data_IF_173433504945
#
_entry.id   IF_173433504945
#
_cell.length_a   1.000
_cell.length_b   1.000
_cell.length_c   1.000
_cell.angle_alpha   90.00
_cell.angle_beta   90.00
_cell.angle_gamma   90.00
#
_symmetry.space_group_name_H-M   'P 1'
#
loop_
_entity.id
_entity.type
_entity.pdbx_description
1 polymer ?
#
# COMPACT_ATOMS: atom_id res chain seq x y z
N UNK A 1 -23.75 -83.30 -27.74
CA UNK A 1 -22.92 -83.57 -28.62
C UNK A 1 -22.49 -82.27 -29.24
N UNK A 2 -20.99 -81.78 -29.35
CA UNK A 2 -20.07 -80.46 -30.01
C UNK A 2 -20.38 -79.28 -29.18
N UNK A 3 -19.17 -78.75 -28.67
CA UNK A 3 -18.06 -78.19 -28.99
C UNK A 3 -18.21 -76.72 -30.03
N UNK A 4 -17.67 -75.96 -29.16
CA UNK A 4 -17.34 -74.10 -29.35
C UNK A 4 -17.40 -73.40 -30.30
N UNK A 5 -17.18 -72.37 -30.32
CA UNK A 5 -15.92 -71.35 -30.25
C UNK A 5 -15.98 -70.39 -29.51
N UNK A 6 -14.88 -69.71 -29.35
CA UNK A 6 -14.28 -68.12 -29.03
C UNK A 6 -14.10 -67.29 -30.22
N UNK A 7 -14.06 -65.93 -29.90
CA UNK A 7 -12.87 -64.94 -30.46
C UNK A 7 -13.31 -64.18 -31.06
N UNK A 8 -12.88 -62.89 -30.51
CA UNK A 8 -12.13 -61.49 -30.86
C UNK A 8 -12.33 -60.59 -32.69
N UNK A 9 -12.88 -59.59 -32.71
CA UNK A 9 -12.22 -58.74 -32.97
C UNK A 9 -12.28 -57.06 -32.48
N UNK A 10 -12.29 -56.75 -31.87
CA UNK A 10 -12.18 -55.08 -31.69
C UNK A 10 -11.18 -54.02 -32.79
N UNK A 11 -11.76 -53.84 -33.26
CA UNK A 11 -11.27 -52.80 -34.10
C UNK A 11 -11.27 -51.17 -33.62
N UNK A 12 -9.98 -50.76 -32.97
CA UNK A 12 -9.99 -49.57 -32.93
C UNK A 12 -9.57 -48.63 -33.99
N UNK A 13 -11.13 -47.67 -34.13
CA UNK A 13 -11.43 -46.53 -34.24
C UNK A 13 -11.13 -44.96 -34.03
N UNK A 14 -9.98 -44.55 -33.91
CA UNK A 14 -9.70 -43.10 -33.53
C UNK A 14 -10.43 -42.43 -34.15
N UNK A 15 -11.54 -41.74 -33.41
CA UNK A 15 -12.10 -40.36 -33.97
C UNK A 15 -10.62 -39.05 -33.50
N UNK A 16 -10.90 -38.54 -35.01
CA UNK A 16 -10.33 -37.32 -35.39
C UNK A 16 -9.96 -36.03 -34.22
N UNK A 17 -8.73 -35.62 -34.20
CA UNK A 17 -7.93 -34.52 -34.19
C UNK A 17 -8.41 -33.47 -34.65
N UNK A 18 -10.02 -32.85 -35.03
CA UNK A 18 -9.69 -31.28 -35.23
C UNK A 18 -10.28 -30.75 -33.95
N UNK A 19 -10.27 -29.98 -33.27
CA UNK A 19 -10.56 -28.68 -32.46
C UNK A 19 -9.54 -27.59 -32.08
N UNK A 20 -9.15 -27.19 -33.28
CA UNK A 20 -8.42 -25.84 -32.61
C UNK A 20 -9.07 -25.01 -33.44
N UNK A 21 -9.58 -24.22 -33.21
CA UNK A 21 -9.57 -22.70 -33.96
C UNK A 21 -11.10 -22.05 -33.51
N UNK A 22 -10.80 -21.63 -32.20
CA UNK A 22 -12.10 -20.84 -31.83
C UNK A 22 -11.66 -20.48 -30.87
N UNK A 23 -10.59 -19.20 -30.77
CA UNK A 23 -10.43 -18.18 -29.28
C UNK A 23 -11.64 -17.02 -29.57
N UNK A 24 -12.10 -16.75 -28.79
CA UNK A 24 -13.38 -15.56 -28.28
C UNK A 24 -12.10 -14.32 -28.77
N UNK A 25 -12.83 -13.51 -29.87
CA UNK A 25 -11.98 -12.33 -30.21
C UNK A 25 -12.12 -11.82 -28.98
N UNK A 26 -11.28 -10.64 -28.22
CA UNK A 26 -11.11 -9.93 -27.08
C UNK A 26 -11.19 -8.89 -28.08
N UNK A 27 -12.33 -8.16 -27.88
CA UNK A 27 -12.93 -6.77 -27.88
C UNK A 27 -11.73 -5.83 -26.99
N UNK A 28 -10.72 -5.36 -28.28
CA UNK A 28 -9.64 -4.61 -27.48
C UNK A 28 -10.50 -3.18 -27.29
N UNK A 29 -10.63 -3.07 -26.13
CA UNK A 29 -10.95 -1.77 -25.39
C UNK A 29 -9.37 -1.18 -24.89
N UNK A 30 -9.09 -0.01 -26.03
CA UNK A 30 -7.69 1.02 -25.66
C UNK A 30 -7.78 1.55 -24.17
N UNK A 31 -6.52 0.74 -24.13
CA UNK A 31 -6.21 1.55 -22.61
C UNK A 31 -5.94 2.84 -22.74
N UNK A 32 -6.96 3.70 -22.66
CA UNK A 32 -6.51 5.17 -22.36
C UNK A 32 -5.53 5.60 -21.26
N UNK A 33 -4.47 5.32 -21.23
CA UNK A 33 -3.29 6.00 -20.48
C UNK A 33 -3.43 7.55 -20.72
N UNK A 34 -4.43 7.74 -20.31
CA UNK A 34 -4.50 8.98 -20.02
C UNK A 34 -3.91 9.55 -18.43
N UNK A 35 -2.48 9.77 -19.00
CA UNK A 35 -1.80 10.58 -17.68
C UNK A 35 -2.38 11.72 -18.06
N UNK A 36 -3.10 12.24 -17.30
CA UNK A 36 -3.93 13.50 -16.87
C UNK A 36 -2.80 13.82 -16.17
N UNK A 37 -1.52 14.68 -16.18
CA UNK A 37 -0.70 15.73 -15.83
C UNK A 37 -2.12 16.94 -14.79
N UNK A 38 -2.79 16.25 -13.76
CA UNK A 38 -3.05 17.27 -13.06
C UNK A 38 -2.43 18.39 -12.39
N UNK A 39 -1.47 19.08 -13.08
CA UNK A 39 -0.68 20.53 -12.24
C UNK A 39 -2.13 21.01 -11.73
N UNK A 40 -2.28 20.55 -10.18
CA UNK A 40 -3.04 21.34 -9.27
C UNK A 40 -2.62 22.45 -9.52
N UNK A 41 -3.66 23.66 -9.42
CA UNK A 41 -3.33 24.60 -9.22
C UNK A 41 -3.90 25.20 -7.98
N UNK A 42 -2.52 25.93 -7.54
CA UNK A 42 -2.66 26.59 -6.55
C UNK A 42 -3.46 26.81 -6.54
N UNK A 43 -4.46 26.47 -5.44
CA UNK A 43 -6.00 27.88 -4.87
C UNK A 43 -5.13 28.91 -5.07
N UNK A 44 -5.43 29.58 -6.14
CA UNK A 44 -5.02 31.56 -5.66
C UNK A 44 -5.60 32.37 -4.96
N UNK A 45 -6.39 32.19 -3.92
CA UNK A 45 -6.56 32.30 -2.69
C UNK A 45 -5.77 32.82 -1.46
N UNK A 46 -4.89 33.47 -1.31
CA UNK A 46 -4.15 34.57 -0.61
C UNK A 46 -3.02 35.00 -1.76
N UNK A 47 -3.59 36.94 -1.38
CA UNK A 47 -2.07 37.30 -1.59
C UNK A 47 -0.37 36.96 -1.42
N UNK A 48 0.25 37.43 -2.01
CA UNK A 48 1.51 37.24 -1.89
C UNK A 48 2.48 38.36 -3.03
N UNK A 49 3.53 39.73 -2.73
CA UNK A 49 4.54 39.25 -3.17
C UNK A 49 5.76 40.29 -2.42
N UNK A 50 5.10 40.89 -1.59
CA UNK A 50 6.93 41.69 -0.45
C UNK A 50 7.37 40.92 -0.02
N UNK A 51 7.06 39.58 0.59
CA UNK A 51 8.02 38.75 1.65
C UNK A 51 8.74 37.80 0.26
N UNK A 52 8.34 37.56 -1.23
CA UNK A 52 9.26 36.99 -1.34
C UNK A 52 10.46 37.66 -1.89
N UNK A 53 10.93 38.34 -1.79
CA UNK A 53 12.19 39.29 -2.47
C UNK A 53 13.13 38.97 -1.00
N UNK A 54 12.62 39.19 0.10
CA UNK A 54 13.50 38.97 1.26
C UNK A 54 14.41 37.71 0.91
N UNK A 55 13.78 36.52 0.52
CA UNK A 55 14.63 35.05 0.24
C UNK A 55 15.62 34.84 -0.98
N UNK A 56 16.84 34.76 -0.62
CA UNK A 56 17.48 34.31 -1.81
C UNK A 56 16.80 33.62 -2.95
N UNK A 57 17.12 33.52 -4.03
CA UNK A 57 16.81 32.88 -5.60
C UNK A 57 16.89 31.42 -5.22
N UNK A 58 17.67 30.68 -4.63
CA UNK A 58 17.62 29.73 -4.19
C UNK A 58 16.30 29.07 -3.88
N UNK A 59 16.07 29.74 -2.62
CA UNK A 59 14.78 29.66 -1.82
C UNK A 59 13.42 30.38 -1.71
N UNK A 60 13.59 31.37 -3.03
CA UNK A 60 12.41 31.70 -3.16
C UNK A 60 11.54 31.07 -4.32
N UNK A 61 9.56 30.86 -3.76
CA UNK A 61 8.63 30.26 -5.00
C UNK A 61 8.47 31.04 -6.10
N UNK A 62 8.91 30.27 -6.74
CA UNK A 62 7.61 31.34 -8.51
C UNK A 62 6.50 31.10 -8.03
N UNK A 63 5.55 31.75 -9.10
CA UNK A 63 4.12 31.20 -9.05
C UNK A 63 3.85 30.02 -10.10
N UNK A 64 5.18 29.93 -10.70
CA UNK A 64 4.66 28.98 -11.49
C UNK A 64 4.93 27.82 -11.71
N UNK A 65 4.58 26.44 -12.28
CA UNK A 65 4.74 24.84 -12.39
C UNK A 65 5.64 24.53 -11.16
N UNK A 66 5.76 23.20 -10.36
CA UNK A 66 6.57 22.68 -10.19
C UNK A 66 8.17 23.07 -10.23
N UNK A 67 8.19 22.17 -12.20
CA UNK A 67 9.99 22.39 -12.61
C UNK A 67 9.93 23.60 -13.43
N UNK A 68 9.71 24.58 -12.52
CA UNK A 68 10.39 25.98 -13.30
C UNK A 68 10.70 26.44 -11.76
N UNK A 69 10.72 25.87 -10.38
CA UNK A 69 11.10 26.31 -9.36
C UNK A 69 13.05 25.96 -9.09
N UNK A 70 13.18 26.48 -8.48
CA UNK A 70 14.73 26.72 -8.39
C UNK A 70 14.68 25.25 -8.38
N UNK A 71 16.34 25.00 -9.03
CA UNK A 71 17.07 23.84 -9.00
C UNK A 71 17.31 23.21 -7.32
N UNK A 72 17.12 23.87 -6.54
CA UNK A 72 17.49 22.95 -5.01
C UNK A 72 15.62 23.05 -4.70
N UNK A 73 15.08 23.36 -4.50
CA UNK A 73 13.83 23.08 -4.25
C UNK A 73 13.50 21.93 -5.02
N UNK A 74 13.48 22.03 -6.08
CA UNK A 74 13.28 20.64 -6.99
C UNK A 74 14.09 19.30 -6.85
N UNK A 75 15.19 19.85 -6.57
CA UNK A 75 16.38 17.82 -5.94
C UNK A 75 15.86 17.97 -4.46
N UNK A 76 15.27 19.04 -3.43
CA UNK A 76 15.13 18.83 -2.30
C UNK A 76 13.75 17.73 -2.34
N UNK A 77 12.40 18.49 -2.61
CA UNK A 77 11.40 17.95 -3.26
C UNK A 77 11.41 16.37 -4.05
N UNK A 78 12.24 16.11 -4.72
CA UNK A 78 12.53 14.80 -5.13
C UNK A 78 13.20 13.59 -4.31
N UNK A 79 13.80 14.39 -3.35
CA UNK A 79 14.38 13.20 -2.61
C UNK A 79 13.27 12.92 -1.09
N UNK A 80 12.43 14.18 -0.86
CA UNK A 80 11.49 14.12 0.34
C UNK A 80 10.33 13.49 -0.25
N UNK A 81 9.83 13.11 -1.27
CA UNK A 81 9.02 11.96 -2.05
C UNK A 81 9.72 10.62 -1.74
N UNK A 82 11.06 10.67 -1.42
CA UNK A 82 11.74 9.40 -1.22
C UNK A 82 11.36 8.79 0.35
N UNK A 83 11.59 10.34 1.23
CA UNK A 83 11.10 9.99 2.53
C UNK A 83 9.56 9.66 2.86
N UNK A 84 9.20 10.23 1.98
CA UNK A 84 7.54 10.13 2.73
C UNK A 84 7.15 8.41 1.69
N UNK A 85 7.75 8.28 0.60
CA UNK A 85 7.62 6.84 0.67
C UNK A 85 7.92 5.31 1.08
N UNK A 86 9.13 6.14 1.68
CA UNK A 86 9.60 5.39 2.91
C UNK A 86 9.00 4.67 3.97
N UNK A 87 8.64 6.28 4.55
CA UNK A 87 7.80 6.42 5.90
C UNK A 87 6.70 5.43 5.89
N UNK A 88 5.49 5.54 4.93
CA UNK A 88 4.41 4.76 4.27
C UNK A 88 4.83 3.62 4.50
N UNK A 89 5.36 2.92 4.10
CA UNK A 89 5.63 1.22 4.37
C UNK A 89 6.60 0.94 5.22
N UNK A 90 7.63 1.69 6.08
CA UNK A 90 8.33 1.17 7.24
C UNK A 90 8.36 1.48 8.38
N UNK A 91 7.46 2.86 8.71
CA UNK A 91 7.33 3.16 9.87
C UNK A 91 5.87 3.72 10.16
N UNK A 92 5.23 4.31 9.20
CA UNK A 92 3.69 4.48 9.35
C UNK A 92 3.14 5.05 8.25
N UNK A 93 1.86 4.39 7.85
CA UNK A 93 0.78 4.52 6.71
C UNK A 93 0.11 5.71 6.98
N UNK A 94 0.07 6.32 7.73
CA UNK A 94 -0.97 7.62 8.01
C UNK A 94 -0.26 8.79 8.97
N UNK A 95 1.33 9.04 8.61
CA UNK A 95 2.52 10.30 9.31
C UNK A 95 1.64 11.50 9.44
N UNK A 96 0.83 11.75 8.46
CA UNK A 96 0.09 13.09 8.42
C UNK A 96 -0.70 13.37 8.67
N UNK A 97 -1.46 12.08 9.44
CA UNK A 97 -2.98 12.30 10.02
C UNK A 97 -3.10 12.87 11.52
N UNK A 98 -3.87 14.46 11.98
CA UNK A 98 -3.16 15.25 13.11
C UNK A 98 -2.08 15.63 13.23
N UNK A 99 -1.04 15.46 12.74
CA UNK A 99 0.36 16.23 12.12
C UNK A 99 1.11 16.64 11.10
N UNK A 100 -0.17 16.69 10.38
CA UNK A 100 0.37 16.90 8.55
C UNK A 100 1.31 18.52 8.87
N UNK A 101 1.34 19.59 9.93
CA UNK A 101 2.28 20.38 9.72
C UNK A 101 4.13 19.73 10.43
N UNK A 102 3.79 19.59 11.37
CA UNK A 102 4.82 19.01 11.81
C UNK A 102 5.52 17.91 10.90
N UNK A 103 4.68 16.96 10.47
CA UNK A 103 5.55 16.16 9.46
C UNK A 103 5.64 17.02 8.10
N UNK A 104 5.00 17.58 7.62
CA UNK A 104 5.88 18.13 6.19
C UNK A 104 7.28 19.04 6.63
N UNK A 105 7.19 19.48 7.52
CA UNK A 105 8.52 20.31 8.18
C UNK A 105 9.72 19.01 8.36
N UNK A 106 9.45 18.27 9.18
CA UNK A 106 9.99 16.96 9.73
C UNK A 106 11.16 16.52 8.51
N UNK A 107 10.08 16.05 7.31
CA UNK A 107 10.87 15.62 6.07
C UNK A 107 11.50 16.86 5.16
N UNK A 108 10.89 18.04 5.17
CA UNK A 108 11.61 18.82 4.40
C UNK A 108 12.78 19.20 5.05
N UNK A 109 13.36 19.50 6.47
CA UNK A 109 14.55 19.31 7.29
C UNK A 109 15.24 18.03 6.50
N UNK A 110 14.45 17.07 7.37
CA UNK A 110 15.86 15.93 6.82
C UNK A 110 16.24 15.92 5.69
N UNK A 111 15.77 16.17 4.36
CA UNK A 111 16.56 15.94 3.08
C UNK A 111 17.72 17.44 3.16
N UNK A 112 17.08 18.49 3.80
CA UNK A 112 18.05 19.46 3.63
C UNK A 112 19.15 19.89 4.21
N UNK A 113 18.97 19.29 5.75
CA UNK A 113 19.81 19.17 6.40
C UNK A 113 20.99 17.60 5.93
N UNK A 114 20.94 16.69 5.03
CA UNK A 114 21.29 15.95 4.40
C UNK A 114 22.14 16.81 3.13
N UNK A 115 21.32 17.77 2.31
CA UNK A 115 22.13 18.53 1.66
C UNK A 115 22.70 19.32 1.69
N UNK A 116 22.43 20.30 3.02
CA UNK A 116 23.37 21.50 3.21
C UNK A 116 24.84 21.81 3.17
N UNK A 117 25.35 20.80 3.16
CA UNK A 117 27.07 20.39 3.14
C UNK A 117 27.59 20.36 1.58
N UNK A 118 26.82 19.79 0.90
CA UNK A 118 26.72 20.23 -1.11
C UNK A 118 26.56 21.71 -1.12
N UNK A 119 26.08 22.56 -1.12
CA UNK A 119 25.43 23.88 -1.93
C UNK A 119 25.00 24.42 -1.03
N UNK A 120 25.38 25.73 -0.96
CA UNK A 120 24.82 27.62 -0.23
C UNK A 120 23.56 27.28 -0.42
N UNK A 121 22.97 26.75 -1.81
CA UNK A 121 21.16 27.10 -1.59
C UNK A 121 20.83 26.42 -1.12
N UNK A 122 21.43 25.43 -0.49
CA UNK A 122 20.10 24.37 0.08
C UNK A 122 20.32 24.67 1.99
N UNK A 123 21.53 25.54 2.36
CA UNK A 123 21.18 26.93 3.56
C UNK A 123 20.53 27.87 3.69
N UNK A 124 20.27 28.12 2.31
CA UNK A 124 18.93 29.25 2.20
C UNK A 124 17.38 28.11 2.65
N UNK A 125 17.39 27.33 1.69
CA UNK A 125 16.14 26.60 2.34
C UNK A 125 15.91 26.27 3.54
N UNK A 126 16.78 25.28 4.50
CA UNK A 126 16.90 25.12 5.40
C UNK A 126 16.32 26.29 6.51
N UNK A 127 17.37 27.56 6.27
CA UNK A 127 16.64 28.63 7.14
C UNK A 127 15.67 28.60 6.88
N UNK A 128 15.02 29.04 5.79
CA UNK A 128 13.57 29.23 5.31
C UNK A 128 12.38 28.17 5.68
N UNK A 129 12.70 27.30 5.71
CA UNK A 129 11.78 25.94 6.30
C UNK A 129 11.23 26.28 7.59
N UNK A 130 13.23 26.55 8.19
CA UNK A 130 12.81 26.79 9.95
C UNK A 130 11.88 28.21 10.13
N UNK A 131 12.02 29.20 9.42
CA UNK A 131 11.18 30.26 9.77
C UNK A 131 9.90 30.81 9.15
N UNK A 132 9.37 30.25 7.90
CA UNK A 132 8.37 30.45 6.98
C UNK A 132 7.16 29.36 6.69
N UNK A 133 6.57 29.48 7.87
CA UNK A 133 5.35 27.89 7.73
C UNK A 133 4.52 28.24 6.55
N UNK A 134 4.29 29.28 5.81
CA UNK A 134 3.33 28.89 4.87
C UNK A 134 4.16 28.32 3.37
N UNK A 135 5.52 29.12 3.43
CA UNK A 135 6.46 28.03 2.61
C UNK A 135 6.38 26.64 2.90
N UNK A 136 6.33 26.25 3.98
CA UNK A 136 6.33 24.66 4.54
C UNK A 136 5.09 24.10 4.06
N UNK A 137 4.07 24.82 4.16
CA UNK A 137 2.80 24.58 3.94
C UNK A 137 2.46 24.19 2.51
N UNK A 138 3.19 25.38 1.39
CA UNK A 138 3.08 25.01 0.19
C UNK A 138 4.10 23.83 -0.52
N UNK A 139 5.47 24.12 0.05
CA UNK A 139 5.84 22.72 -0.64
C UNK A 139 5.91 21.36 -0.06
N UNK A 140 5.28 21.45 1.27
CA UNK A 140 4.52 20.30 1.57
C UNK A 140 3.71 19.30 1.08
N UNK A 141 2.84 20.28 0.66
CA UNK A 141 1.63 19.87 -0.07
C UNK A 141 1.93 19.16 -1.05
N UNK A 142 2.98 19.62 -2.21
CA UNK A 142 3.61 19.02 -3.42
C UNK A 142 4.20 17.61 -2.80
N UNK A 143 4.50 17.38 -1.56
CA UNK A 143 5.11 15.91 -1.43
C UNK A 143 4.24 14.91 -0.55
N UNK A 144 3.10 15.62 0.08
CA UNK A 144 2.53 14.79 0.87
C UNK A 144 1.32 14.34 -0.09
N UNK A 145 0.52 15.22 -0.94
CA UNK A 145 -0.80 14.60 -1.83
C UNK A 145 -0.24 13.97 -2.43
N UNK A 146 1.05 12.83 -2.60
CA UNK A 146 1.21 11.76 -3.03
C UNK A 146 1.11 10.78 -2.35
N UNK A 147 0.73 10.80 -0.93
CA UNK A 147 0.54 9.61 -0.25
C UNK A 147 -0.72 9.30 -0.21
N UNK A 148 -1.89 9.59 -0.34
CA UNK A 148 -3.34 8.87 -1.02
C UNK A 148 -2.93 8.41 -2.62
N UNK A 149 -2.78 8.76 -3.15
CA UNK A 149 -1.93 7.48 -4.60
C UNK A 149 -1.57 6.81 -4.50
N UNK A 150 -0.79 6.60 -3.73
CA UNK A 150 0.34 5.16 -3.11
C UNK A 150 -0.20 4.54 -2.17
N UNK A 151 -1.06 5.03 -1.47
CA UNK A 151 -1.94 4.09 -1.11
C UNK A 151 -3.45 3.55 -1.74
N UNK A 152 -3.61 3.91 -2.92
CA UNK A 152 -5.18 4.26 -3.54
C UNK A 152 -4.38 2.75 -4.18
N UNK A 153 -2.99 2.40 -4.72
CA UNK A 153 -2.31 0.84 -5.64
C UNK A 153 -2.87 0.45 -4.60
N UNK A 154 -2.43 0.41 -3.11
CA UNK A 154 -2.84 -1.15 -2.41
C UNK A 154 -4.03 -1.39 -2.17
N UNK A 155 -4.92 -0.37 -2.19
CA UNK A 155 -6.31 -1.14 -2.43
C UNK A 155 -6.85 -1.75 -3.41
N UNK A 156 -6.03 -1.11 -4.89
CA UNK A 156 -6.73 -2.05 -6.13
C UNK A 156 -6.00 -3.65 -6.25
N UNK A 157 -4.69 -3.32 -5.60
CA UNK A 157 -4.80 -5.04 -5.54
C UNK A 157 -4.95 -6.02 -4.40
N UNK A 158 -5.60 -5.29 -3.21
CA UNK A 158 -6.38 -6.09 -2.29
C UNK A 158 -7.49 -6.15 -3.34
N UNK A 159 -8.26 -5.39 -3.72
CA UNK A 159 -9.89 -5.56 -4.74
C UNK A 159 -9.36 -6.86 -5.68
N UNK A 160 -7.92 -7.02 -6.16
CA UNK A 160 -8.47 -7.90 -7.39
C UNK A 160 -7.80 -9.72 -6.61
N UNK A 161 -7.41 -9.42 -5.62
CA UNK A 161 -6.70 -10.21 -4.85
C UNK A 161 -8.62 -11.07 -3.48
N UNK A 162 -9.48 -9.77 -3.55
CA UNK A 162 -10.57 -10.18 -2.65
C UNK A 162 -11.07 -11.75 -2.99
N UNK A 163 -11.36 -11.93 -4.22
CA UNK A 163 -11.86 -13.23 -4.50
C UNK A 163 -11.35 -14.33 -4.02
N UNK A 164 -10.49 -14.27 -3.75
CA UNK A 164 -9.98 -15.27 -2.55
C UNK A 164 -9.82 -16.09 -1.29
N UNK A 165 -10.97 -15.01 -0.60
CA UNK A 165 -11.95 -14.82 0.53
C UNK A 165 -13.07 -16.18 0.09
N UNK A 166 -13.11 -16.20 -1.05
CA UNK A 166 -14.21 -16.93 -1.17
C UNK A 166 -15.79 -16.33 -0.80
N UNK A 167 -15.56 -15.44 -0.64
CA UNK A 167 -17.16 -14.92 0.02
C UNK A 167 -18.61 -15.39 -0.59
N UNK A 168 -18.59 -15.90 -2.10
CA UNK A 168 -19.83 -16.46 -2.51
C UNK A 168 -20.42 -15.37 -3.05
N UNK A 169 -21.80 -15.42 -3.42
CA UNK A 169 -22.53 -14.30 -3.79
C UNK A 169 -23.65 -14.17 -3.76
N UNK A 170 -24.44 -13.22 -4.42
CA UNK A 170 -25.95 -12.43 -3.97
C UNK A 170 -25.88 -12.55 -2.21
N UNK A 171 -27.13 -12.48 -1.62
CA UNK A 171 -26.76 -12.53 -0.29
C UNK A 171 -26.26 -13.02 0.60
N UNK A 172 -25.44 -14.22 0.14
CA UNK A 172 -24.84 -15.07 1.39
C UNK A 172 -23.39 -13.89 1.73
N UNK A 173 -23.17 -13.37 0.18
CA UNK A 173 -21.52 -12.38 0.16
C UNK A 173 -21.44 -10.96 0.90
N UNK A 174 -22.82 -10.22 1.19
CA UNK A 174 -23.08 -9.52 1.97
C UNK A 174 -23.26 -9.95 3.33
N UNK A 175 -23.58 -11.01 4.18
CA UNK A 175 -23.71 -11.55 5.19
C UNK A 175 -22.62 -12.01 6.22
N UNK A 176 -21.64 -12.55 5.03
CA UNK A 176 -20.41 -12.75 4.88
C UNK A 176 -19.63 -11.81 5.04
N UNK A 177 -19.81 -10.52 4.40
CA UNK A 177 -18.93 -9.05 4.40
C UNK A 177 -19.32 -8.64 5.89
N UNK A 178 -20.33 -8.59 6.17
CA UNK A 178 -20.93 -7.76 7.42
C UNK A 178 -19.82 -9.20 8.22
N UNK A 179 -19.95 -10.06 8.66
CA UNK A 179 -19.67 -10.43 9.48
C UNK A 179 -18.19 -10.65 9.41
N UNK A 180 -17.39 -10.38 8.47
CA UNK A 180 -15.60 -10.09 8.46
C UNK A 180 -16.19 -8.63 8.91
N UNK A 181 -16.58 -8.01 9.15
CA UNK A 181 -16.19 -6.51 9.40
C UNK A 181 -16.55 -6.01 10.87
N UNK A 182 -18.11 -6.64 10.79
CA UNK A 182 -17.96 -6.30 12.08
C UNK A 182 -17.13 -7.38 13.65
N UNK A 183 -16.47 -8.35 12.79
CA UNK A 183 -15.81 -8.88 14.55
C UNK A 183 -14.14 -8.74 13.72
N UNK A 184 -13.75 -7.56 12.87
CA UNK A 184 -12.81 -6.72 12.38
C UNK A 184 -11.64 -8.27 11.80
N UNK A 185 -12.69 -9.84 11.23
CA UNK A 185 -11.70 -10.51 11.00
C UNK A 185 -11.32 -10.83 9.39
N UNK A 186 -11.48 -9.78 8.82
CA UNK A 186 -11.26 -9.43 7.48
C UNK A 186 -10.40 -10.16 6.97
N UNK A 187 -9.32 -10.40 7.35
CA UNK A 187 -7.97 -11.01 7.58
C UNK A 187 -7.93 -12.72 7.33
N UNK A 188 -8.68 -12.63 8.23
CA UNK A 188 -8.59 -14.18 8.68
C UNK A 188 -9.17 -15.50 7.22
N UNK A 189 -7.99 -16.56 7.28
CA UNK A 189 -8.48 -17.75 6.21
C UNK A 189 -9.60 -18.42 7.03
N UNK A 190 -10.41 -19.09 6.27
CA UNK A 190 -11.27 -19.74 7.16
C UNK A 190 -11.96 -20.43 5.85
N UNK A 191 -12.27 -21.67 5.76
CA UNK A 191 -13.43 -21.95 4.94
C UNK A 191 -14.91 -21.96 5.73
N UNK A 192 -15.73 -21.55 4.92
CA UNK A 192 -16.99 -20.81 4.96
C UNK A 192 -17.80 -22.66 5.55
N UNK A 193 -17.78 -23.01 6.90
CA UNK A 193 -18.67 -23.58 7.43
C UNK A 193 -19.52 -22.93 8.16
N UNK A 194 -21.26 -23.52 8.13
CA UNK A 194 -22.19 -23.16 9.56
C UNK A 194 -22.18 -22.15 10.59
N UNK A 195 -21.64 -22.43 10.97
CA UNK A 195 -20.58 -21.68 12.10
C UNK A 195 -19.38 -21.48 11.81
N UNK A 196 -19.39 -19.44 12.27
CA UNK A 196 -17.78 -19.01 12.00
C UNK A 196 -16.65 -19.43 12.42
N UNK A 197 -15.28 -19.97 11.93
CA UNK A 197 -14.74 -19.90 12.83
C UNK A 197 -14.29 -20.51 14.54
N UNK A 198 -13.89 -21.82 14.81
CA UNK A 198 -13.45 -21.88 15.76
C UNK A 198 -12.49 -20.91 15.88
N UNK A 199 -12.66 -20.80 16.88
CA UNK A 199 -11.84 -18.98 17.68
C UNK A 199 -10.52 -20.20 18.75
N UNK A 200 -9.90 -20.95 17.90
CA UNK A 200 -8.36 -21.53 18.57
C UNK A 200 -7.75 -20.36 19.07
N UNK A 201 -6.90 -20.08 20.22
CA UNK A 201 -5.94 -19.31 20.58
C UNK A 201 -5.03 -19.19 19.06
N UNK A 202 -4.58 -20.33 18.57
CA UNK A 202 -3.92 -20.11 18.02
C UNK A 202 -3.83 -19.45 16.68
N UNK A 203 -5.24 -19.31 16.28
CA UNK A 203 -6.11 -18.57 14.92
C UNK A 203 -5.47 -17.13 14.47
N UNK A 204 -5.01 -16.76 15.63
CA UNK A 204 -4.76 -15.43 15.64
C UNK A 204 -3.45 -14.75 14.67
N UNK A 205 -2.29 -15.79 15.01
CA UNK A 205 -1.02 -15.74 14.06
C UNK A 205 -1.34 -16.38 12.58
N UNK A 206 -2.60 -17.25 12.40
CA UNK A 206 -2.60 -17.46 11.03
C UNK A 206 -3.00 -16.93 10.30
N UNK A 207 -3.92 -15.19 10.40
CA UNK A 207 -4.72 -14.25 9.76
C UNK A 207 -3.87 -13.56 8.71
N UNK A 208 -2.44 -13.69 9.12
CA UNK A 208 -1.73 -12.94 8.21
C UNK A 208 -1.03 -14.01 7.14
N UNK A 209 -1.29 -15.45 7.55
CA UNK A 209 -0.94 -16.45 6.41
C UNK A 209 -2.08 -16.71 5.03
N UNK A 210 -3.12 -15.82 4.85
CA UNK A 210 -3.81 -15.82 4.32
C UNK A 210 -3.42 -15.57 2.80
N UNK A 211 -3.92 -16.62 2.07
CA UNK A 211 -3.09 -16.64 0.67
C UNK A 211 -3.96 -15.33 -0.19
N UNK A 212 -4.90 -14.52 0.16
CA UNK A 212 -5.38 -13.08 -0.86
C UNK A 212 -4.43 -12.11 0.16
N UNK A 213 -3.84 -11.65 1.18
CA UNK A 213 -3.12 -11.01 2.00
C UNK A 213 -1.65 -11.27 1.22
N UNK A 214 -1.14 -12.71 1.06
CA UNK A 214 0.09 -12.68 1.04
C UNK A 214 0.36 -12.35 -0.58
N UNK A 215 -0.58 -12.36 -1.72
CA UNK A 215 -0.77 -12.16 -2.59
C UNK A 215 -1.31 -10.48 -3.12
N UNK A 216 -1.35 -10.04 -2.41
CA UNK A 216 -1.76 -8.31 -2.28
C UNK A 216 -0.78 -7.45 -2.18
N UNK A 217 0.07 -8.09 -0.96
CA UNK A 217 1.36 -8.05 -0.47
C UNK A 217 2.04 -7.99 -2.07
N UNK A 218 2.22 -8.76 -2.74
CA UNK A 218 3.01 -9.05 -3.91
C UNK A 218 3.03 -8.44 -4.68
N UNK A 219 1.60 -8.38 -5.30
CA UNK A 219 0.89 -7.63 -6.37
C UNK A 219 0.91 -5.88 -5.90
N UNK A 220 0.89 -5.58 -4.79
CA UNK A 220 1.02 -4.33 -4.19
C UNK A 220 2.41 -3.45 -3.82
N UNK A 221 2.70 -3.92 -3.63
CA UNK A 221 4.58 -3.71 -3.17
C UNK A 221 5.70 -4.49 -3.97
N UNK A 222 5.64 -5.29 -4.60
CA UNK A 222 6.50 -6.52 -5.07
C UNK A 222 6.60 -6.97 -6.76
N UNK A 223 5.59 -6.27 -7.43
CA UNK A 223 5.30 -6.97 -8.45
C UNK A 223 6.16 -5.93 -10.00
N UNK A 224 7.10 -6.78 -10.44
CA UNK A 224 8.16 -6.26 -11.34
C UNK A 224 8.35 -5.64 -12.19
N UNK A 225 8.48 -4.34 -11.45
CA UNK A 225 9.01 -3.03 -11.37
C UNK A 225 10.41 -2.50 -10.11
N UNK A 226 11.66 -2.17 -11.14
CA UNK A 226 12.71 -1.81 -9.90
C UNK A 226 12.04 -0.75 -8.91
N UNK A 227 10.66 0.09 -9.59
CA UNK A 227 10.50 1.18 -8.45
C UNK A 227 9.19 0.23 -7.60
N UNK A 228 8.70 -0.56 -7.32
CA UNK A 228 7.97 -1.55 -6.81
C UNK A 228 8.67 -0.96 -5.45
N UNK A 229 7.77 -0.46 -4.35
CA UNK A 229 8.77 -0.67 -2.66
C UNK A 229 9.16 -1.55 -1.72
N UNK A 230 8.77 -2.53 -2.38
CA UNK A 230 9.31 -3.96 -1.87
C UNK A 230 10.75 -4.09 -2.10
N UNK A 231 11.29 -3.45 -3.53
CA UNK A 231 12.69 -3.63 -3.94
C UNK A 231 13.05 -2.29 -3.61
N UNK A 232 12.57 -1.52 -4.38
CA UNK A 232 13.02 0.21 -3.54
C UNK A 232 13.72 0.52 -1.96
N UNK A 233 13.10 -0.19 -0.74
CA UNK A 233 13.59 -0.36 0.18
C UNK A 233 13.71 -1.52 1.23
N UNK A 234 14.49 -2.40 0.04
CA UNK A 234 14.84 -3.88 0.81
C UNK A 234 15.40 -3.54 1.51
N UNK A 235 16.01 -2.72 1.66
CA UNK A 235 17.33 -2.85 2.72
C UNK A 235 17.15 -2.34 3.97
N UNK A 236 15.65 -1.54 4.51
CA UNK A 236 15.04 -1.38 5.43
C UNK A 236 14.56 -2.88 5.82
N UNK A 237 14.33 -3.56 5.35
CA UNK A 237 13.92 -4.99 6.08
C UNK A 237 14.60 -5.90 6.58
N UNK A 238 14.71 -5.86 8.03
CA UNK A 238 15.48 -6.32 9.11
C UNK A 238 14.59 -7.13 9.70
N UNK A 239 15.08 -8.60 9.73
CA UNK A 239 14.68 -9.74 10.75
C UNK A 239 14.39 -8.92 12.20
N UNK A 240 14.00 -8.87 12.83
CA UNK A 240 13.92 -8.68 14.48
C UNK A 240 13.77 -9.33 15.35
N UNK A 241 14.49 -10.65 15.04
CA UNK A 241 14.84 -11.85 15.40
C UNK A 241 16.57 -11.96 15.64
N UNK A 242 17.06 -11.97 16.92
CA UNK A 242 18.07 -11.95 16.64
C UNK A 242 18.98 -13.05 16.41
N UNK A 243 18.07 -14.19 16.26
CA UNK A 243 19.43 -15.68 15.34
C UNK A 243 18.70 -16.00 13.89
N UNK A 244 18.05 -15.27 13.04
CA UNK A 244 17.49 -14.76 11.88
C UNK A 244 17.83 -13.89 11.21
N UNK A 245 19.02 -14.38 10.07
CA UNK A 245 19.40 -12.69 9.39
C UNK A 245 18.43 -12.95 7.78
N UNK A 246 17.15 -13.93 8.09
CA UNK A 246 16.79 -13.75 6.66
C UNK A 246 15.83 -12.30 7.04
N UNK A 247 16.01 -11.58 5.72
CA UNK A 247 14.89 -10.02 5.89
C UNK A 247 13.56 -10.35 6.24
N UNK A 248 13.11 -9.84 6.94
CA UNK A 248 11.03 -9.29 7.60
C UNK A 248 10.76 -8.30 7.30
N UNK A 249 9.43 -8.82 6.75
CA UNK A 249 8.59 -7.39 6.19
C UNK A 249 8.06 -6.65 7.14
N UNK A 250 8.69 -5.33 7.27
CA UNK A 250 7.87 -3.92 8.21
C UNK A 250 6.90 -4.13 8.66
N UNK A 251 6.26 -4.36 9.59
CA UNK A 251 4.80 -4.48 10.17
C UNK A 251 3.89 -3.38 9.68
N UNK A 252 4.23 -2.07 9.46
CA UNK A 252 3.67 -1.21 8.74
C UNK A 252 3.37 -1.20 7.46
N UNK A 253 4.30 -2.21 6.83
CA UNK A 253 3.63 -2.67 4.95
C UNK A 253 2.88 -4.20 5.23
N UNK A 254 3.01 -4.66 6.12
CA UNK A 254 1.64 -5.78 6.22
C UNK A 254 0.27 -5.37 6.91
N UNK A 255 0.30 -4.44 7.80
CA UNK A 255 -0.31 -3.32 8.39
C UNK A 255 -1.64 -2.71 6.95
N UNK A 256 -0.65 -2.19 6.57
CA UNK A 256 -1.34 -1.55 5.10
C UNK A 256 -1.89 -2.65 4.20
N UNK A 257 -1.28 -3.46 4.01
CA UNK A 257 -1.53 -4.36 3.19
C UNK A 257 -2.69 -5.31 3.65
N UNK A 258 -3.27 -5.37 4.91
CA UNK A 258 -4.41 -5.82 5.46
C UNK A 258 -5.28 -4.87 5.57
N UNK A 259 -5.11 -4.01 5.98
CA UNK A 259 -6.25 -2.30 6.04
C UNK A 259 -6.29 -2.71 4.68
N UNK A 260 -5.68 -2.57 3.98
CA UNK A 260 -6.63 -2.50 2.19
C UNK A 260 -7.22 -3.57 1.81
N UNK A 261 -8.16 -4.48 2.32
CA UNK A 261 -8.99 -4.98 2.12
C UNK A 261 -10.59 -4.57 2.85
N UNK A 262 -10.30 -4.12 3.51
CA UNK A 262 -11.88 -2.70 4.02
C UNK A 262 -11.88 -2.28 3.30
N UNK A 263 -11.46 -1.65 2.44
CA UNK A 263 -11.72 -0.62 1.28
C UNK A 263 -12.76 -1.58 0.15
N UNK A 264 -12.05 -2.65 -0.30
CA UNK A 264 -12.37 -3.79 -1.35
C UNK A 264 -13.86 -4.51 -0.50
N UNK A 265 -13.93 -5.04 0.41
CA UNK A 265 -14.89 -5.70 0.94
C UNK A 265 -16.12 -4.83 0.65
N UNK A 266 -15.62 -3.61 1.22
CA UNK A 266 -17.14 -2.43 1.27
C UNK A 266 -17.79 -2.09 -0.34
N UNK A 267 -16.47 -2.47 -1.03
CA UNK A 267 -17.04 -2.59 -2.54
C UNK A 267 -17.87 -3.99 -2.56
N UNK A 268 -17.70 -4.94 -2.25
CA UNK A 268 -18.39 -6.05 -2.90
C UNK A 268 -19.64 -6.05 -2.11
N UNK A 269 -19.47 -5.56 -0.49
CA UNK A 269 -20.83 -5.74 0.14
C UNK A 269 -21.89 -4.93 -0.49
N UNK A 270 -21.58 -3.80 -0.88
CA UNK A 270 -21.99 -2.34 -1.32
C UNK A 270 -22.85 -2.79 -2.91
N UNK A 271 -21.86 -3.28 -3.83
CA UNK A 271 -22.08 -3.09 -5.52
C UNK A 271 -21.73 -2.13 -5.95
N UNK A 272 -21.22 -0.56 -5.06
CA UNK A 272 -20.79 0.46 -5.33
C UNK A 272 -19.19 0.84 -5.07
N UNK A 273 -18.59 1.53 -5.81
CA UNK A 273 -17.58 2.25 -5.43
C UNK A 273 -17.90 3.21 -4.31
N UNK A 274 -17.11 3.33 -3.05
CA UNK A 274 -17.48 4.68 -2.25
C UNK A 274 -17.54 5.69 -3.08
N UNK A 275 -18.91 6.36 -2.60
CA UNK A 275 -18.67 7.95 -3.86
C UNK A 275 -18.12 9.01 -2.87
N UNK A 276 -17.61 9.86 -3.47
CA UNK A 276 -16.89 10.74 -2.66
C UNK A 276 -15.17 10.51 -2.63
N UNK A 277 -15.02 11.18 -1.53
CA UNK A 277 -13.54 11.18 -0.78
C UNK A 277 -13.80 9.84 -0.33
N UNK A 278 -14.68 9.12 0.13
CA UNK A 278 -15.07 7.63 0.88
C UNK A 278 -14.55 6.93 -0.03
N UNK A 279 -13.71 6.69 -1.52
CA UNK A 279 -12.98 6.12 -2.58
C UNK A 279 -12.07 6.08 -2.20
N UNK A 280 -11.41 7.19 -1.50
CA UNK A 280 -9.66 7.48 -1.35
C UNK A 280 -9.88 6.55 -0.08
N UNK A 281 -8.24 5.71 -0.58
CA UNK A 281 -8.18 5.30 1.03
C UNK A 281 -7.30 5.84 2.14
N UNK A 282 -8.79 6.78 2.83
CA UNK A 282 -8.74 8.02 4.27
C UNK A 282 -7.43 7.70 5.07
N UNK A 283 -6.86 7.87 5.55
CA UNK A 283 -6.55 7.64 6.95
C UNK A 283 -7.70 8.03 8.31
N UNK A 284 -8.52 9.03 8.23
CA UNK A 284 -9.63 9.19 8.92
C UNK A 284 -10.48 7.93 9.07
N UNK A 285 -10.56 7.15 7.91
CA UNK A 285 -11.46 6.34 7.79
C UNK A 285 -11.11 5.26 8.23
N UNK A 286 -9.49 4.61 8.46
CA UNK A 286 -8.91 3.11 7.74
C UNK A 286 -7.65 3.19 8.76
N UNK A 287 -7.49 4.17 9.54
CA UNK A 287 -6.51 4.65 10.86
C UNK A 287 -6.44 3.75 11.89
N UNK A 288 -7.79 3.16 12.25
CA UNK A 288 -8.35 2.57 13.57
C UNK A 288 -8.34 0.80 13.28
N UNK A 289 -8.50 0.50 11.86
CA UNK A 289 -8.15 -0.79 11.52
C UNK A 289 -6.46 -1.02 11.01
N UNK A 290 -6.06 -0.09 10.72
CA UNK A 290 -4.34 0.10 10.58
C UNK A 290 -3.93 -0.21 11.64
N UNK A 291 -4.29 0.96 12.92
CA UNK A 291 -3.50 1.07 14.21
C UNK A 291 -4.28 -0.55 15.27
N UNK A 292 -4.93 -1.31 14.61
CA UNK A 292 -5.42 -2.43 15.33
C UNK A 292 -4.76 -3.48 14.82
N UNK A 293 -4.04 -3.93 13.13
CA UNK A 293 -3.33 -4.69 12.99
C UNK A 293 -1.35 -4.20 13.16
N UNK A 294 -1.36 -3.07 13.33
CA UNK A 294 0.42 -2.64 14.44
C UNK A 294 -0.02 -3.96 16.26
N UNK A 295 -1.35 -3.23 17.09
CA UNK A 295 -1.36 -3.24 17.99
C UNK A 295 -1.68 -4.70 18.46
N UNK A 296 -2.34 -5.53 17.32
CA UNK A 296 -2.88 -7.06 17.93
C UNK A 296 -1.90 -7.47 17.73
N UNK A 297 -0.22 -7.40 17.30
CA UNK A 297 0.88 -8.03 17.23
C UNK A 297 1.78 -7.80 18.61
N UNK A 298 1.75 -6.70 19.33
CA UNK A 298 2.60 -6.28 20.17
C UNK A 298 2.09 -7.15 21.57
N UNK A 299 0.52 -7.31 21.73
CA UNK A 299 -0.03 -8.75 22.35
C UNK A 299 0.48 -9.85 22.21
N UNK A 300 0.50 -10.19 20.81
CA UNK A 300 0.78 -11.43 20.88
C UNK A 300 2.43 -11.61 20.48
N UNK A 301 3.23 -11.36 21.02
CA UNK A 301 4.83 -11.16 21.15
C UNK A 301 5.27 -11.01 22.85
N UNK A 302 4.18 -10.90 23.28
CA UNK A 302 4.62 -10.98 24.96
C UNK A 302 5.08 -9.67 25.83
N UNK A 303 5.81 -8.92 25.21
CA UNK A 303 6.24 -7.77 25.26
C UNK A 303 5.62 -6.48 26.30
N UNK A 304 6.18 -6.19 27.54
CA UNK A 304 5.36 -5.43 28.40
C UNK A 304 5.17 -4.09 27.89
N UNK A 305 4.17 -3.74 28.05
CA UNK A 305 3.76 -2.47 27.33
C UNK A 305 4.02 -0.75 28.18
N UNK A 306 5.08 -0.40 28.01
CA UNK A 306 5.45 0.88 28.40
C UNK A 306 6.18 1.68 27.02
N UNK A 307 5.19 2.90 27.76
CA UNK A 307 5.17 3.93 26.40
C UNK A 307 6.38 4.66 26.16
N UNK A 308 6.28 4.87 24.73
CA UNK A 308 7.30 5.60 23.94
C UNK A 308 8.64 4.65 23.77
N UNK A 309 8.50 4.92 21.84
CA UNK A 309 9.87 4.22 21.40
C UNK A 309 10.83 3.33 21.36
N UNK A 310 10.50 2.14 21.09
CA UNK A 310 10.83 1.16 20.27
C UNK A 310 10.03 0.07 20.27
N UNK A 311 9.44 -0.30 19.33
CA UNK A 311 8.65 -1.47 18.61
C UNK A 311 9.43 -2.84 18.50
N UNK A 312 9.92 -3.13 19.32
CA UNK A 312 10.67 -4.60 19.42
C UNK A 312 9.62 -5.99 19.34
N UNK A 313 9.52 -6.33 18.13
CA UNK A 313 9.00 -7.43 18.38
C UNK A 313 7.69 -7.40 16.77
N UNK A 314 8.32 -7.66 15.74
CA UNK A 314 8.20 -8.18 14.99
C UNK A 314 8.19 -9.64 13.98
N UNK A 315 7.59 -10.38 14.79
CA UNK A 315 7.02 -11.72 14.87
C UNK A 315 5.54 -11.82 13.46
N UNK A 316 6.04 -11.44 12.84
CA UNK A 316 5.44 -12.26 11.62
C UNK A 316 5.46 -12.06 10.36
N UNK A 317 5.95 -13.20 9.56
CA UNK A 317 6.31 -13.49 8.33
C UNK A 317 7.90 -13.13 7.91
N UNK A 318 8.47 -14.42 7.73
CA UNK A 318 9.50 -15.01 7.02
C UNK A 318 9.06 -14.86 5.64
N UNK A 319 8.31 -14.13 5.18
CA UNK A 319 7.73 -14.24 4.04
C UNK A 319 9.28 -14.55 3.37
N UNK A 320 9.76 -16.04 2.77
CA UNK A 320 10.62 -16.22 2.20
C UNK A 320 10.64 -15.05 0.97
N UNK A 321 11.78 -13.97 1.09
CA UNK A 321 11.72 -13.17 -0.51
C UNK A 321 12.23 -13.70 -1.18
N UNK A 322 12.81 -15.27 -1.25
CA UNK A 322 13.04 -16.04 -2.39
C UNK A 322 12.04 -16.54 -2.89
N UNK A 323 10.86 -17.00 -2.11
CA UNK A 323 9.14 -17.24 -3.20
C UNK A 323 8.79 -15.98 -3.23
N UNK A 324 9.17 -15.13 -3.44
CA UNK A 324 8.83 -13.70 -3.80
C UNK A 324 9.05 -13.31 -4.98
N UNK A 325 10.58 -13.87 -5.62
CA UNK A 325 11.36 -13.52 -6.69
C UNK A 325 10.69 -14.59 -7.79
#
# INVERSE_FOLDING_TARGET
>A
MMTTDDNEKQGLKRPNADLRKQRPKLVGHPIVTETQSTAVPIDSDSETPAAEDQWPLSARLSRCAFLQQSRFLQGACREDVQIVERTLVVKEAWPELHRAREYRREVLLEVVNRLVEQKKGYADLRRRIVQDDDFVKVIGKWVIVRLPHHRAIKCSAASNNIALFQLGAGSQCKDRVEALMDSDIHVYPGEWAPIWMTKGSGAKIRIYLNPGLINTIKDAFFFLIPTAFGIKFKDDYTSTYPTRTEPALPISLVALGATAFFPAMHVWRTGKKPAGRGGRFDGEIFRNAYNRHLYEKIVSSGAPSNASTNIKGNALVVLDLNRLN
#
